data_IF_867278332218
#
_entry.id   IF_867278332218
#
_cell.length_a   1.000
_cell.length_b   1.000
_cell.length_c   1.000
_cell.angle_alpha   90.00
_cell.angle_beta   90.00
_cell.angle_gamma   90.00
#
_symmetry.space_group_name_H-M   'P 1'
#
loop_
_entity.id
_entity.type
_entity.pdbx_description
1 polymer ?
#
# COMPACT_ATOMS: atom_id res chain seq x y z
N UNK A 1 -2.71 10.16 19.26
CA UNK A 1 -2.19 9.71 17.83
C UNK A 1 -1.20 11.13 18.49
N UNK A 2 0.10 10.59 18.22
CA UNK A 2 0.78 12.30 18.13
C UNK A 2 0.95 12.75 16.50
N UNK A 3 0.79 12.31 15.79
CA UNK A 3 0.87 12.84 14.39
C UNK A 3 0.05 11.63 13.74
N UNK A 4 -0.31 11.94 12.44
CA UNK A 4 -1.45 11.80 11.17
C UNK A 4 -1.70 12.13 10.55
N UNK A 5 -0.89 12.11 9.00
CA UNK A 5 -0.26 12.62 7.85
C UNK A 5 -1.41 12.83 6.94
N UNK A 6 -2.80 12.34 6.92
CA UNK A 6 -3.96 12.35 6.18
C UNK A 6 -5.28 13.50 7.30
N UNK A 7 -5.03 13.17 8.72
CA UNK A 7 -6.32 13.79 9.43
C UNK A 7 -4.93 14.57 10.25
N UNK A 8 -5.60 16.45 10.06
CA UNK A 8 -5.22 17.12 11.23
C UNK A 8 -5.23 17.19 12.74
N UNK A 9 -4.57 15.68 12.70
CA UNK A 9 -4.02 15.23 14.24
C UNK A 9 -3.33 15.74 14.86
N UNK A 10 -2.77 16.43 15.92
CA UNK A 10 -1.61 16.84 16.14
C UNK A 10 -1.33 16.47 17.81
N UNK A 11 -1.20 15.41 18.98
CA UNK A 11 -1.54 15.54 19.95
C UNK A 11 -2.65 14.85 20.37
N UNK A 12 -3.48 13.80 19.58
CA UNK A 12 -4.82 14.30 19.31
C UNK A 12 -5.37 12.41 20.93
N UNK A 13 -5.60 13.01 22.01
CA UNK A 13 -5.80 11.28 23.02
C UNK A 13 -6.92 10.53 22.59
N UNK A 14 -6.78 10.35 20.95
CA UNK A 14 -8.29 9.42 20.52
C UNK A 14 -8.77 8.51 21.20
N UNK A 15 -7.75 7.57 21.65
CA UNK A 15 -7.98 6.27 22.71
C UNK A 15 -8.98 6.58 23.87
N UNK A 16 -8.59 7.63 24.58
CA UNK A 16 -9.38 8.37 25.90
C UNK A 16 -10.88 9.04 25.50
N UNK A 17 -11.09 10.24 24.35
CA UNK A 17 -11.90 10.08 23.57
C UNK A 17 -13.08 9.58 23.09
N UNK A 18 -12.86 8.50 22.60
CA UNK A 18 -13.51 7.42 22.11
C UNK A 18 -14.17 6.62 23.57
N UNK A 19 -13.49 6.14 24.65
CA UNK A 19 -13.59 5.50 25.83
C UNK A 19 -14.83 6.53 26.47
N UNK A 20 -14.22 7.58 26.75
CA UNK A 20 -15.16 8.20 27.33
C UNK A 20 -16.55 8.57 26.18
N UNK A 21 -16.41 8.46 25.30
CA UNK A 21 -17.83 8.24 24.52
C UNK A 21 -19.03 7.21 24.83
N UNK A 22 -17.98 6.23 24.48
CA UNK A 22 -18.45 4.43 23.99
C UNK A 22 -18.67 3.86 25.86
N UNK A 23 -17.94 4.25 26.82
CA UNK A 23 -17.31 2.95 28.04
C UNK A 23 -16.89 1.75 27.28
N UNK A 24 -16.19 1.68 26.19
CA UNK A 24 -15.57 0.51 26.05
C UNK A 24 -13.80 0.72 26.11
N UNK A 25 -13.64 -0.41 26.58
CA UNK A 25 -11.80 -0.44 26.13
C UNK A 25 -11.40 0.16 24.74
N UNK A 26 -10.10 0.97 24.56
CA UNK A 26 -10.07 1.22 23.35
C UNK A 26 -8.66 1.34 23.22
N UNK A 27 -7.84 0.88 22.16
CA UNK A 27 -6.81 0.82 21.84
C UNK A 27 -6.44 0.81 20.16
N UNK A 28 -5.70 2.04 20.15
CA UNK A 28 -5.04 2.76 19.25
C UNK A 28 -3.67 2.29 18.29
N UNK A 29 -3.88 1.97 16.90
CA UNK A 29 -2.36 1.45 16.88
C UNK A 29 -2.11 2.06 15.17
N UNK A 30 -1.63 1.87 14.48
CA UNK A 30 -1.20 1.98 12.78
C UNK A 30 -1.94 1.33 11.97
N UNK A 31 -2.85 1.87 11.43
CA UNK A 31 -4.08 1.14 10.64
C UNK A 31 -3.92 -0.31 9.91
N UNK A 32 -2.43 -0.84 9.17
CA UNK A 32 -1.74 -1.67 8.86
C UNK A 32 -1.58 -2.97 9.83
N UNK A 33 -0.52 -2.24 10.97
CA UNK A 33 -0.77 -3.34 12.02
C UNK A 33 -2.11 -3.62 13.11
N UNK A 34 -3.23 -2.76 12.99
CA UNK A 34 -4.61 -3.26 13.21
C UNK A 34 -5.04 -4.31 12.49
N UNK A 35 -4.71 -3.98 11.21
CA UNK A 35 -5.65 -4.60 9.84
C UNK A 35 -4.48 -6.03 9.97
N UNK A 36 -3.49 -6.07 9.95
CA UNK A 36 -2.66 -7.66 10.32
C UNK A 36 -2.81 -8.59 11.58
N UNK A 37 -3.12 -7.75 12.87
CA UNK A 37 -3.23 -8.29 14.35
C UNK A 37 -5.05 -9.08 13.90
N UNK A 38 -5.80 -8.42 13.35
CA UNK A 38 -7.42 -8.84 12.65
C UNK A 38 -7.40 -9.74 11.94
N UNK A 39 -6.22 -10.39 10.93
CA UNK A 39 -6.18 -11.42 10.18
C UNK A 39 -5.34 -12.21 11.14
N UNK A 40 -4.45 -11.64 11.22
CA UNK A 40 -4.33 -12.73 12.39
C UNK A 40 -4.93 -13.82 13.24
N UNK A 41 -5.71 -13.14 14.10
CA UNK A 41 -6.77 -13.75 15.36
C UNK A 41 -7.51 -14.15 14.41
N UNK A 42 -8.18 -13.79 13.29
CA UNK A 42 -10.00 -14.06 13.12
C UNK A 42 -9.95 -14.30 11.45
N UNK A 43 -8.38 -13.92 10.42
CA UNK A 43 -8.61 -14.08 8.96
C UNK A 43 -7.67 -14.86 8.49
N UNK A 44 -7.30 -14.70 7.80
CA UNK A 44 -6.61 -15.80 6.93
C UNK A 44 -5.20 -16.14 7.22
N UNK A 45 -4.46 -15.16 9.08
CA UNK A 45 -3.07 -15.68 9.25
C UNK A 45 -3.98 -16.50 10.71
N UNK A 46 -4.88 -16.87 11.09
CA UNK A 46 -5.73 -17.64 12.08
C UNK A 46 -4.97 -19.50 11.94
N UNK A 47 -4.46 -19.65 13.12
CA UNK A 47 -3.27 -20.69 13.13
C UNK A 47 -2.34 -20.83 13.17
N UNK A 48 -1.54 -19.54 12.27
CA UNK A 48 -0.22 -19.64 11.92
C UNK A 48 0.95 -19.04 13.36
N UNK A 49 1.90 -19.41 13.26
CA UNK A 49 3.15 -18.76 14.35
C UNK A 49 3.24 -17.50 13.75
N UNK A 50 3.71 -17.26 12.51
CA UNK A 50 4.08 -15.86 12.37
C UNK A 50 3.13 -15.20 10.87
N UNK A 51 3.27 -14.29 10.61
CA UNK A 51 2.31 -14.12 9.53
C UNK A 51 3.07 -12.52 9.26
N UNK A 52 3.29 -12.15 7.33
CA UNK A 52 3.23 -10.67 7.19
C UNK A 52 2.29 -10.44 6.59
N UNK A 53 1.31 -9.09 6.62
CA UNK A 53 0.84 -8.74 5.54
C UNK A 53 1.26 -7.53 5.38
N UNK A 54 0.90 -7.62 3.73
CA UNK A 54 0.77 -6.32 2.78
C UNK A 54 -0.36 -5.80 2.10
N UNK A 55 -0.67 -4.55 2.58
CA UNK A 55 -1.86 -4.12 2.26
C UNK A 55 -1.21 -2.78 0.59
N UNK A 56 -2.37 -2.80 -0.30
CA UNK A 56 -1.74 -2.75 -1.41
C UNK A 56 -2.74 -1.58 -1.03
N UNK A 57 -3.00 0.17 -1.44
CA UNK A 57 -3.66 0.94 -1.25
C UNK A 57 -3.19 2.56 -2.26
N UNK A 58 -4.09 3.15 -1.60
CA UNK A 58 -3.09 4.49 -1.67
C UNK A 58 -1.67 4.97 -1.54
N UNK A 59 -1.10 3.75 -0.58
CA UNK A 59 0.20 3.30 -0.42
C UNK A 59 0.33 2.12 -0.26
N UNK A 60 1.45 1.36 0.38
CA UNK A 60 1.93 0.28 0.98
C UNK A 60 1.82 -0.22 2.52
N UNK A 61 1.56 -0.45 3.26
CA UNK A 61 1.25 -0.67 4.11
C UNK A 61 1.81 -2.23 4.50
N UNK A 62 2.37 -2.57 5.83
CA UNK A 62 2.58 -3.23 6.07
C UNK A 62 2.30 -3.71 7.76
N UNK A 63 2.49 -5.29 8.14
CA UNK A 63 2.25 -5.52 9.22
C UNK A 63 2.42 -6.67 9.48
N UNK A 64 3.35 -6.79 10.55
CA UNK A 64 4.23 -8.13 10.69
C UNK A 64 4.06 -8.74 12.05
N UNK A 65 3.48 -10.14 12.06
CA UNK A 65 3.21 -10.81 13.59
C UNK A 65 4.45 -12.10 13.73
N UNK A 66 5.34 -12.20 14.86
CA UNK A 66 6.58 -13.00 15.03
C UNK A 66 5.82 -13.55 16.44
N UNK A 67 5.96 -14.95 16.05
CA UNK A 67 5.69 -15.66 17.16
C UNK A 67 4.16 -15.60 18.42
N UNK A 68 3.89 -15.18 17.69
CA UNK A 68 2.05 -14.70 18.46
C UNK A 68 2.13 -12.80 18.93
N UNK A 69 3.06 -12.32 18.21
CA UNK A 69 3.10 -11.20 18.65
C UNK A 69 3.37 -9.54 17.42
N UNK A 70 2.70 -9.01 17.57
CA UNK A 70 2.89 -8.01 16.54
C UNK A 70 4.07 -7.25 16.58
N UNK A 71 4.74 -7.07 15.80
CA UNK A 71 6.23 -6.38 15.64
C UNK A 71 5.62 -5.11 15.33
N UNK A 72 5.92 -4.40 16.93
CA UNK A 72 6.10 -2.71 16.82
C UNK A 72 7.63 -2.00 16.55
N UNK A 73 8.35 -2.85 17.20
CA UNK A 73 9.64 -2.12 17.13
C UNK A 73 9.88 -1.06 18.73
N UNK A 74 10.68 -0.66 18.42
CA UNK A 74 11.39 -0.23 19.59
C UNK A 74 10.86 1.25 19.85
N UNK A 75 10.36 2.21 18.53
CA UNK A 75 9.61 3.31 18.95
C UNK A 75 7.95 3.04 18.31
N UNK A 76 7.92 1.94 17.72
CA UNK A 76 6.50 1.55 17.35
C UNK A 76 6.17 1.86 15.88
N UNK A 77 7.43 2.04 15.53
CA UNK A 77 7.25 2.48 13.43
C UNK A 77 8.28 1.01 12.69
N UNK A 78 7.85 -0.35 13.51
CA UNK A 78 8.26 -1.32 12.85
C UNK A 78 7.35 -2.11 11.72
N UNK A 79 7.54 -2.52 10.45
CA UNK A 79 7.05 -3.00 9.77
C UNK A 79 6.44 -1.93 8.64
N UNK A 80 7.05 -0.95 8.48
CA UNK A 80 6.77 0.45 7.53
C UNK A 80 7.37 -0.61 6.04
N UNK A 81 6.61 -1.66 5.66
CA UNK A 81 7.40 -2.31 4.50
C UNK A 81 6.98 -1.66 2.85
N UNK A 82 6.19 -0.68 3.30
CA UNK A 82 6.11 0.31 1.95
C UNK A 82 7.36 0.89 1.89
N UNK A 83 8.32 1.47 2.77
CA UNK A 83 9.45 2.61 2.58
C UNK A 83 10.61 1.90 2.88
N UNK A 84 10.72 0.33 2.27
CA UNK A 84 12.09 -0.08 2.20
C UNK A 84 12.06 0.35 0.63
N UNK A 85 13.51 0.62 0.16
CA UNK A 85 14.31 0.92 -0.88
C UNK A 85 14.34 -0.31 -2.32
N UNK A 86 13.68 -0.49 -2.98
CA UNK A 86 13.95 -1.27 -3.86
C UNK A 86 14.56 -0.63 -5.14
N UNK A 87 15.17 0.59 -5.21
CA UNK A 87 15.63 1.45 -6.17
C UNK A 87 16.38 2.91 -5.85
N UNK A 88 17.53 2.31 -5.42
CA UNK A 88 18.13 3.82 -4.97
C UNK A 88 18.53 5.02 -6.08
N UNK A 89 18.18 4.65 -6.71
CA UNK A 89 18.17 5.76 -7.91
C UNK A 89 16.53 5.90 -8.20
N UNK A 90 15.79 5.67 -7.56
CA UNK A 90 14.67 5.36 -8.23
C UNK A 90 13.66 6.83 -7.96
N UNK A 91 12.42 6.80 -7.91
CA UNK A 91 11.16 7.95 -7.96
C UNK A 91 11.46 8.45 -6.01
N UNK A 92 10.84 10.13 -5.70
CA UNK A 92 10.95 10.60 -4.78
C UNK A 92 9.87 9.85 -4.06
N UNK A 93 10.04 9.73 -2.48
CA UNK A 93 9.23 9.62 -1.36
C UNK A 93 8.76 10.45 -0.67
N UNK A 94 7.42 10.50 -0.18
CA UNK A 94 7.27 11.81 0.89
C UNK A 94 8.33 11.26 1.91
N UNK A 95 8.34 9.84 2.20
CA UNK A 95 9.55 9.94 3.52
C UNK A 95 11.04 10.11 3.60
N UNK A 96 11.12 11.07 2.76
CA UNK A 96 12.53 11.76 2.01
C UNK A 96 13.33 11.02 1.64
N UNK A 97 12.89 9.73 1.22
CA UNK A 97 14.09 8.72 0.54
C UNK A 97 13.68 8.58 -0.96
N UNK A 98 14.38 8.12 -1.29
CA UNK A 98 13.98 7.33 -2.84
C UNK A 98 13.95 6.03 -3.24
N UNK A 99 13.37 5.33 -4.18
CA UNK A 99 13.17 4.34 -4.63
C UNK A 99 12.40 3.47 -3.78
N UNK A 100 11.71 4.35 -2.57
CA UNK A 100 10.78 3.12 -1.73
C UNK A 100 9.58 2.21 -2.72
N UNK A 101 9.71 1.08 -2.37
CA UNK A 101 8.62 -0.09 -2.60
C UNK A 101 7.06 0.77 -3.09
N UNK A 102 6.52 1.47 -2.05
CA UNK A 102 5.44 1.96 -2.30
C UNK A 102 5.65 3.38 -3.44
N UNK A 103 6.14 3.55 -4.03
CA UNK A 103 6.66 4.65 -5.49
C UNK A 103 5.79 3.20 -6.42
N UNK A 104 6.80 2.55 -6.27
CA UNK A 104 5.97 1.52 -7.97
C UNK A 104 5.18 0.11 -7.28
N UNK A 105 4.99 0.08 -6.12
CA UNK A 105 4.02 -1.47 -5.59
C UNK A 105 2.55 -0.47 -5.30
N UNK A 106 2.45 0.62 -4.59
CA UNK A 106 0.72 1.07 -4.90
C UNK A 106 -0.09 0.77 -5.72
N UNK A 107 -1.21 1.13 -5.78
CA UNK A 107 -2.25 1.68 -6.42
C UNK A 107 -2.45 2.76 -7.30
N UNK A 108 -1.57 3.80 -6.18
CA UNK A 108 -1.81 4.91 -6.88
C UNK A 108 -0.36 4.85 -7.96
N UNK A 109 0.66 4.20 -7.52
CA UNK A 109 1.94 4.13 -8.45
C UNK A 109 1.49 3.33 -9.78
N UNK A 110 0.43 2.46 -9.55
CA UNK A 110 -0.32 1.55 -10.55
C UNK A 110 -0.91 2.75 -11.96
N UNK A 111 -2.10 3.68 -11.23
CA UNK A 111 -2.39 4.68 -12.02
C UNK A 111 -1.33 5.94 -12.83
N UNK A 112 -0.33 5.90 -11.70
CA UNK A 112 0.69 6.82 -12.19
C UNK A 112 1.60 6.71 -13.29
N UNK A 113 1.78 5.07 -13.40
CA UNK A 113 2.33 4.39 -14.90
C UNK A 113 1.76 3.84 -15.74
N UNK A 114 0.36 3.97 -15.37
CA UNK A 114 -0.87 3.92 -16.15
C UNK A 114 -0.83 4.69 -17.25
N UNK A 115 -1.07 6.38 -16.54
CA UNK A 115 -1.04 7.48 -17.07
C UNK A 115 0.50 8.03 -17.99
N UNK A 116 1.04 7.20 -17.16
CA UNK A 116 2.67 7.96 -18.16
C UNK A 116 3.17 7.38 -19.50
N UNK A 117 2.24 5.85 -19.22
CA UNK A 117 2.11 5.38 -20.92
C UNK A 117 1.29 5.75 -21.73
N UNK A 118 -0.17 5.95 -20.89
CA UNK A 118 -1.34 6.64 -21.93
C UNK A 118 -0.33 7.78 -22.68
N UNK A 119 0.32 8.81 -21.90
CA UNK A 119 0.83 10.01 -22.29
C UNK A 119 1.89 9.52 -23.71
N UNK A 120 2.23 8.65 -23.73
CA UNK A 120 3.50 7.59 -24.87
C UNK A 120 2.72 7.33 -25.84
N UNK A 121 1.06 6.63 -25.56
CA UNK A 121 0.71 5.61 -26.29
C UNK A 121 -1.14 5.88 -26.73
N UNK A 122 -0.84 7.45 -27.43
CA UNK A 122 -2.16 7.52 -27.91
C UNK A 122 -3.21 6.62 -28.73
N UNK A 123 -2.72 5.39 -29.17
CA UNK A 123 -3.86 4.67 -29.64
C UNK A 123 -4.35 3.83 -28.70
N UNK A 124 -3.51 3.73 -26.93
CA UNK A 124 -3.98 2.80 -26.49
C UNK A 124 -5.44 2.61 -25.68
N UNK A 125 -6.37 1.41 -25.68
CA UNK A 125 -7.55 1.21 -25.63
C UNK A 125 -7.92 2.10 -23.92
N UNK A 126 -6.66 2.48 -23.47
CA UNK A 126 -7.02 3.15 -21.73
C UNK A 126 -7.42 4.53 -21.87
N UNK A 127 -7.42 4.86 -23.15
CA UNK A 127 -7.61 6.54 -23.68
C UNK A 127 -9.28 6.40 -23.66
N UNK A 128 -9.96 5.22 -24.27
CA UNK A 128 -10.73 5.13 -24.09
C UNK A 128 -12.36 4.63 -22.97
N UNK A 129 -11.71 4.42 -22.65
CA UNK A 129 -12.16 3.64 -21.28
C UNK A 129 -11.75 4.49 -19.80
N UNK A 130 -11.07 5.29 -20.36
CA UNK A 130 -11.13 6.67 -19.17
C UNK A 130 -12.08 8.07 -19.88
N UNK A 131 -12.98 7.48 -21.24
CA UNK A 131 -13.58 8.46 -21.60
C UNK A 131 -12.83 10.26 -22.00
N UNK A 132 -11.32 9.60 -22.22
CA UNK A 132 -10.36 10.33 -22.91
C UNK A 132 -9.96 11.07 -21.87
N UNK A 133 -9.95 11.03 -20.64
CA UNK A 133 -9.55 12.14 -19.31
C UNK A 133 -8.57 11.16 -18.60
N UNK A 134 -7.54 11.81 -18.15
CA UNK A 134 -6.02 10.52 -17.82
C UNK A 134 -6.97 10.94 -16.06
N UNK A 135 -7.56 11.78 -15.64
CA UNK A 135 -8.14 11.88 -14.29
C UNK A 135 -9.34 11.03 -14.18
N UNK A 136 -9.78 10.11 -15.17
CA UNK A 136 -10.79 9.11 -14.78
C UNK A 136 -9.89 7.38 -14.61
N UNK A 137 -8.73 7.51 -15.06
CA UNK A 137 -7.78 6.16 -15.03
C UNK A 137 -7.63 6.12 -13.29
N UNK A 138 -8.11 4.88 -13.22
CA UNK A 138 -8.50 4.10 -11.75
C UNK A 138 -7.68 2.28 -12.26
N UNK A 139 -7.61 1.72 -11.17
CA UNK A 139 -7.48 0.43 -11.02
C UNK A 139 -8.49 -0.67 -12.21
N UNK A 140 -9.66 0.16 -12.22
CA UNK A 140 -11.05 -1.17 -13.05
C UNK A 140 -10.39 -0.90 -14.91
N UNK A 141 -10.09 0.81 -14.95
CA UNK A 141 -9.78 0.79 -16.11
C UNK A 141 -8.39 0.23 -16.80
N UNK A 142 -7.65 0.50 -15.48
CA UNK A 142 -6.77 -0.19 -16.28
C UNK A 142 -6.49 -1.67 -16.63
N UNK A 143 -7.26 -2.57 -15.74
CA UNK A 143 -7.39 -4.06 -15.64
C UNK A 143 -9.03 -4.40 -16.79
N UNK A 144 -9.82 -3.42 -17.12
CA UNK A 144 -10.26 -3.75 -18.30
C UNK A 144 -9.56 -3.38 -19.19
N UNK A 145 -8.19 -2.32 -19.76
CA UNK A 145 -7.72 -2.34 -21.13
C UNK A 145 -6.82 -3.90 -21.05
N UNK A 146 -6.30 -4.02 -19.85
CA UNK A 146 -5.50 -5.04 -19.53
C UNK A 146 -6.23 -6.56 -20.36
N UNK A 147 -7.56 -6.99 -19.59
CA UNK A 147 -8.39 -7.93 -20.11
C UNK A 147 -8.90 -7.95 -21.67
N UNK A 148 -9.06 -6.55 -22.07
CA UNK A 148 -9.39 -6.43 -23.56
C UNK A 148 -7.97 -6.57 -24.21
N UNK A 149 -6.42 -7.12 -24.13
CA UNK A 149 -5.64 -7.12 -24.87
C UNK A 149 -4.64 -5.90 -25.11
N UNK A 150 -5.40 -5.15 -24.57
CA UNK A 150 -4.22 -3.59 -24.74
C UNK A 150 -2.83 -3.81 -24.54
N UNK A 151 -2.03 -3.90 -25.21
CA UNK A 151 -0.63 -3.63 -25.29
C UNK A 151 0.28 -2.63 -24.03
N UNK A 152 -0.54 -1.62 -24.40
CA UNK A 152 0.31 -0.64 -23.18
C UNK A 152 -0.85 -0.85 -21.67
N UNK A 153 -1.90 -1.32 -21.84
CA UNK A 153 -1.57 -2.08 -20.30
C UNK A 153 -1.11 -3.15 -19.51
N UNK A 154 -1.07 -3.94 -20.69
CA UNK A 154 -0.12 -5.06 -20.25
C UNK A 154 0.85 -5.07 -19.73
N UNK A 155 1.80 -4.00 -20.66
CA UNK A 155 3.23 -3.51 -20.36
C UNK A 155 3.19 -3.14 -18.89
N UNK A 156 2.14 -1.98 -18.24
CA UNK A 156 1.84 -1.39 -17.69
C UNK A 156 1.57 -2.41 -16.23
N UNK A 157 0.91 -3.72 -16.33
CA UNK A 157 0.58 -4.64 -15.12
C UNK A 157 1.46 -5.21 -15.23
N UNK A 158 2.23 -5.63 -16.31
CA UNK A 158 3.40 -6.64 -16.29
C UNK A 158 4.85 -5.70 -15.19
N UNK A 159 4.77 -4.49 -15.42
CA UNK A 159 5.83 -3.60 -14.64
C UNK A 159 5.53 -3.89 -13.43
N UNK A 160 3.82 -3.54 -12.91
CA UNK A 160 3.47 -3.45 -11.95
C UNK A 160 3.64 -4.85 -11.01
N UNK A 161 3.30 -5.97 -11.60
CA UNK A 161 3.62 -7.08 -11.10
C UNK A 161 5.16 -7.05 -10.82
N UNK A 162 5.99 -7.17 -11.62
CA UNK A 162 6.80 -7.28 -11.33
C UNK A 162 7.72 -6.55 -10.00
N UNK A 163 7.35 -5.08 -10.07
CA UNK A 163 7.74 -4.40 -8.45
C UNK A 163 7.19 -5.00 -7.45
N UNK A 164 5.90 -5.63 -7.46
CA UNK A 164 5.29 -6.67 -6.35
C UNK A 164 6.23 -7.86 -5.84
N UNK A 165 6.64 -8.31 -7.10
CA UNK A 165 7.36 -9.71 -6.95
C UNK A 165 8.57 -9.43 -6.43
N UNK A 166 9.36 -7.88 -6.39
CA UNK A 166 10.64 -7.33 -6.26
C UNK A 166 10.56 -6.96 -4.39
N UNK A 167 9.45 -6.63 -4.74
CA UNK A 167 8.91 -5.96 -2.73
C UNK A 167 8.62 -7.44 -1.88
N UNK A 168 7.91 -8.72 -2.57
CA UNK A 168 7.27 -9.64 -1.77
C UNK A 168 8.89 -10.42 -1.45
N UNK A 169 9.69 -10.52 -3.14
CA UNK A 169 10.52 -11.46 -2.54
C UNK A 169 11.73 -10.27 -1.15
N UNK A 170 11.52 -9.21 -1.27
CA UNK A 170 12.49 -8.68 -0.02
C UNK A 170 11.99 -9.19 1.52
N UNK A 171 10.40 -9.08 1.59
CA UNK A 171 9.94 -9.19 2.60
C UNK A 171 10.12 -10.78 3.12
N UNK A 172 10.01 -11.76 2.22
CA UNK A 172 10.66 -13.16 2.41
C UNK A 172 11.62 -13.55 2.61
N UNK A 173 12.67 -12.23 2.48
CA UNK A 173 13.99 -12.88 3.15
C UNK A 173 14.38 -12.24 4.49
N UNK A 174 13.13 -11.23 5.31
CA UNK A 174 13.35 -11.20 6.40
C UNK A 174 12.51 -12.13 7.38
#
# INVERSE_FOLDING_TARGET
VLYANNLEFDNVPLGQMIHERTGLPVYVDNDANVAAWGEYCAGAGKGSSSMVMVTLGTGVGGGVVLNGKLLTGCNGAAAELGHFVIDMHGKECNCGMRGCFEQYGSVTALICQAREAMAAHKESKLWALAENEEANVNGKVILAAYDAGDETAVQVVNTYVHYLCVGVTSIINI
#
